data_IF_469126932255
#
_entry.id   IF_469126932255
#
_cell.length_a   1.000
_cell.length_b   1.000
_cell.length_c   1.000
_cell.angle_alpha   90.00
_cell.angle_beta   90.00
_cell.angle_gamma   90.00
#
_symmetry.space_group_name_H-M   'P 1'
#
loop_
_entity.id
_entity.type
_entity.pdbx_description
1 polymer ?
#
# COMPACT_ATOMS: atom_id res chain seq x y z
N UNK A 1 -17.49 1.38 -20.18
CA UNK A 1 -17.53 2.12 -19.51
C UNK A 1 -15.48 2.63 -19.51
N UNK A 2 -14.96 3.31 -20.11
CA UNK A 2 -13.93 3.35 -19.96
C UNK A 2 -12.87 3.99 -18.69
N UNK A 3 -11.29 3.81 -18.39
CA UNK A 3 -10.78 3.77 -17.55
C UNK A 3 -9.65 4.75 -17.69
N UNK A 4 -8.90 5.41 -17.07
CA UNK A 4 -7.92 6.10 -17.29
C UNK A 4 -7.09 5.77 -15.95
N UNK A 5 -5.83 5.14 -16.35
CA UNK A 5 -4.92 5.16 -15.19
C UNK A 5 -4.41 6.16 -14.67
N UNK A 6 -3.70 6.59 -13.29
CA UNK A 6 -3.64 7.33 -12.95
C UNK A 6 -1.90 6.57 -12.18
N UNK A 7 -1.07 7.24 -13.09
CA UNK A 7 0.31 6.91 -11.91
C UNK A 7 0.67 7.62 -10.98
N UNK A 8 1.59 6.68 -10.05
CA UNK A 8 2.03 7.74 -8.85
C UNK A 8 3.18 8.63 -9.15
N UNK A 9 2.95 9.87 -8.75
CA UNK A 9 4.28 10.94 -8.55
C UNK A 9 5.08 10.84 -8.15
N UNK A 10 6.11 10.36 -8.60
CA UNK A 10 7.61 9.91 -7.54
C UNK A 10 8.32 11.02 -8.03
N UNK A 11 9.28 11.98 -7.32
CA UNK A 11 10.11 13.25 -7.92
C UNK A 11 11.50 11.50 -7.99
N UNK A 12 12.26 12.02 -8.75
CA UNK A 12 13.28 11.37 -8.88
C UNK A 12 14.46 11.69 -7.51
N UNK A 13 15.20 10.46 -7.17
CA UNK A 13 15.69 10.28 -6.08
C UNK A 13 17.13 10.41 -7.12
N UNK A 14 17.97 11.21 -6.70
CA UNK A 14 19.58 11.25 -6.65
C UNK A 14 20.17 9.59 -6.93
N UNK A 15 21.06 9.90 -7.26
CA UNK A 15 21.62 8.66 -7.96
C UNK A 15 23.02 8.06 -6.48
N UNK A 16 22.70 6.48 -6.51
CA UNK A 16 23.32 5.74 -5.13
C UNK A 16 24.62 5.69 -5.95
N UNK A 17 26.04 6.55 -6.03
CA UNK A 17 27.47 5.79 -6.13
C UNK A 17 28.49 5.16 -4.95
N UNK A 18 27.87 5.17 -3.72
CA UNK A 18 28.50 4.79 -2.90
C UNK A 18 27.48 5.08 -1.47
N UNK A 19 28.45 4.20 -0.36
CA UNK A 19 27.84 4.04 0.87
C UNK A 19 27.22 5.92 1.18
N UNK A 20 27.94 7.08 1.06
CA UNK A 20 27.98 8.07 1.47
C UNK A 20 26.62 8.64 0.88
N UNK A 21 26.00 7.88 0.34
CA UNK A 21 24.75 8.25 -0.57
C UNK A 21 23.67 7.72 0.27
N UNK A 22 24.15 6.87 1.23
CA UNK A 22 22.59 6.08 2.12
C UNK A 22 23.10 6.42 3.49
N UNK A 23 21.92 7.07 4.13
CA UNK A 23 21.76 7.49 5.19
C UNK A 23 22.44 6.67 6.84
N UNK A 24 22.72 7.13 7.45
CA UNK A 24 23.11 6.65 8.29
C UNK A 24 22.07 6.06 9.29
N UNK A 25 21.19 6.67 9.37
CA UNK A 25 19.73 6.09 9.72
C UNK A 25 19.20 5.20 10.03
N UNK A 26 19.39 4.38 8.63
CA UNK A 26 19.03 3.12 8.35
C UNK A 26 20.00 2.51 8.83
N UNK A 27 20.93 2.32 9.89
CA UNK A 27 22.03 1.31 10.18
C UNK A 27 23.27 1.23 9.12
N UNK A 28 23.78 -0.33 9.13
CA UNK A 28 24.77 -0.55 8.80
C UNK A 28 24.61 -2.28 8.05
N UNK A 29 23.77 -2.58 8.53
CA UNK A 29 23.11 -3.64 8.26
C UNK A 29 21.98 -4.54 7.58
N UNK A 30 21.78 -4.59 6.05
CA UNK A 30 20.32 -4.61 5.42
C UNK A 30 20.17 -6.41 4.86
N UNK A 31 19.00 -6.75 5.48
CA UNK A 31 18.71 -8.07 5.18
C UNK A 31 18.27 -7.58 3.89
N UNK A 32 18.69 -8.45 2.66
CA UNK A 32 17.83 -8.21 1.19
C UNK A 32 16.61 -9.52 1.38
N UNK A 33 16.28 -9.51 0.25
CA UNK A 33 14.71 -10.12 0.23
C UNK A 33 15.02 -11.75 -0.26
N UNK A 34 16.00 -11.85 -0.57
CA UNK A 34 16.89 -13.23 -0.85
C UNK A 34 17.28 -13.84 0.97
N UNK A 35 17.55 -13.32 1.86
CA UNK A 35 17.88 -13.42 2.90
C UNK A 35 19.10 -13.12 3.32
N UNK A 36 19.81 -12.78 2.13
CA UNK A 36 21.49 -12.47 2.40
C UNK A 36 21.39 -11.36 3.35
N UNK A 37 22.75 -10.91 3.92
CA UNK A 37 22.63 -9.79 4.39
C UNK A 37 24.42 -9.30 3.93
N UNK A 38 24.02 -7.81 3.49
CA UNK A 38 25.03 -6.79 2.82
C UNK A 38 25.03 -5.82 4.25
N UNK A 39 26.42 -5.88 4.20
CA UNK A 39 26.59 -4.82 5.31
C UNK A 39 27.60 -3.10 4.75
N UNK A 40 27.04 -2.37 5.48
CA UNK A 40 27.95 -1.02 5.02
C UNK A 40 29.54 -0.62 5.22
N UNK A 41 29.71 -0.75 3.37
CA UNK A 41 31.30 -0.67 3.58
C UNK A 41 31.26 -1.56 2.53
N UNK A 42 30.72 -2.62 2.23
CA UNK A 42 30.67 -3.66 1.21
C UNK A 42 30.06 -3.42 -0.22
N UNK A 43 30.39 -3.91 -1.08
CA UNK A 43 30.13 -3.90 -2.37
C UNK A 43 28.04 -4.11 -2.42
N UNK A 44 27.59 -3.04 -2.65
CA UNK A 44 26.10 -3.19 -3.37
C UNK A 44 25.91 -4.18 -4.19
N UNK A 45 25.01 -5.27 -3.96
CA UNK A 45 25.24 -6.90 -4.90
C UNK A 45 23.97 -6.13 -6.16
N UNK A 46 24.63 -6.74 -7.25
CA UNK A 46 23.78 -6.43 -8.42
C UNK A 46 23.00 -7.53 -8.32
N UNK A 47 21.35 -7.58 -8.24
CA UNK A 47 20.71 -8.45 -7.61
C UNK A 47 19.63 -9.14 -9.61
N UNK A 48 19.48 -10.16 -9.74
CA UNK A 48 18.63 -10.40 -10.90
C UNK A 48 17.39 -9.39 -10.85
N UNK A 49 16.23 -9.21 -9.45
CA UNK A 49 15.45 -8.87 -8.79
C UNK A 49 16.09 -7.44 -8.32
N UNK A 50 15.40 -6.32 -8.91
CA UNK A 50 15.68 -5.10 -8.09
C UNK A 50 14.79 -5.23 -6.91
N UNK A 51 13.75 -5.68 -6.45
CA UNK A 51 13.03 -5.62 -5.65
C UNK A 51 13.37 -6.49 -4.21
N UNK A 52 14.38 -7.41 -4.07
CA UNK A 52 15.24 -7.65 -3.83
C UNK A 52 16.08 -7.34 -2.57
N UNK A 53 16.20 -6.21 -3.36
CA UNK A 53 17.22 -5.14 -2.81
C UNK A 53 16.38 -4.04 -2.15
N UNK A 54 16.62 -3.69 -0.26
CA UNK A 54 15.68 -2.76 0.40
C UNK A 54 15.69 -1.62 -0.72
N UNK A 55 14.88 -0.83 -0.46
CA UNK A 55 14.63 -0.05 -1.41
C UNK A 55 15.49 1.47 -1.02
N UNK A 56 16.09 1.52 0.16
CA UNK A 56 17.48 2.49 0.89
C UNK A 56 18.14 1.94 -0.74
N UNK A 57 18.07 0.76 -1.31
CA UNK A 57 19.88 0.77 -1.94
C UNK A 57 19.38 0.53 -2.99
N UNK A 58 17.93 1.04 -3.40
CA UNK A 58 17.69 0.98 -4.76
C UNK A 58 17.92 2.51 -5.65
N UNK A 59 18.12 2.57 -6.69
CA UNK A 59 18.55 3.56 -7.31
C UNK A 59 16.79 4.49 -7.02
N UNK A 60 15.89 3.72 -7.56
CA UNK A 60 14.51 4.36 -7.43
C UNK A 60 13.64 3.93 -6.43
N UNK A 61 13.55 4.56 -4.83
CA UNK A 61 13.27 4.09 -3.62
C UNK A 61 11.37 4.28 -4.19
N UNK A 62 10.39 3.16 -4.38
CA UNK A 62 9.14 3.44 -4.27
C UNK A 62 8.57 3.23 -2.71
N UNK A 63 8.87 3.81 -1.69
CA UNK A 63 7.89 4.01 -0.80
C UNK A 63 7.87 5.49 -0.01
N UNK A 64 6.41 5.80 -0.71
CA UNK A 64 5.63 6.46 0.15
C UNK A 64 4.16 6.31 -0.36
N UNK A 65 3.29 7.09 0.22
CA UNK A 65 1.87 6.60 0.75
C UNK A 65 0.99 7.93 -0.23
N UNK A 66 0.40 7.46 -1.04
CA UNK A 66 -1.01 8.51 -1.52
C UNK A 66 -1.67 8.60 -0.09
N UNK A 67 -2.32 10.35 -0.40
CA UNK A 67 -3.36 10.14 0.20
C UNK A 67 -4.45 9.45 0.04
N UNK A 68 -5.44 8.35 0.55
CA UNK A 68 -6.54 7.45 0.56
C UNK A 68 -7.44 8.36 0.64
N UNK A 69 -8.16 8.55 -0.30
CA UNK A 69 -9.55 9.53 -0.88
C UNK A 69 -10.44 8.52 0.72
N UNK A 70 -11.26 10.20 0.95
CA UNK A 70 -12.16 9.89 2.26
C UNK A 70 -13.38 8.32 1.58
N UNK A 71 -13.88 8.74 0.52
CA UNK A 71 -14.84 7.52 0.47
C UNK A 71 -14.20 6.20 0.57
N UNK A 72 -12.40 6.18 0.60
CA UNK A 72 -12.03 4.52 0.57
C UNK A 72 -11.06 4.69 2.32
N UNK A 73 -11.76 5.53 3.05
CA UNK A 73 -11.33 4.94 4.26
C UNK A 73 -11.84 3.96 5.06
N UNK A 74 -11.22 3.31 5.96
CA UNK A 74 -10.99 2.23 6.44
C UNK A 74 -11.86 1.11 5.59
N UNK A 75 -11.11 0.61 3.76
CA UNK A 75 -11.62 -0.38 3.46
C UNK A 75 -10.39 -1.16 3.25
N UNK A 76 -9.57 -1.23 3.86
CA UNK A 76 -8.40 -2.15 3.63
C UNK A 76 -8.10 -3.19 3.98
N UNK A 77 -7.99 -3.87 3.78
CA UNK A 77 -7.70 -6.06 3.11
C UNK A 77 -7.67 -6.16 4.46
N UNK A 78 -6.80 -5.62 5.78
CA UNK A 78 -7.03 -6.24 6.67
C UNK A 78 -8.35 -5.69 7.61
N UNK A 79 -8.81 -4.67 7.52
CA UNK A 79 -10.38 -4.27 7.75
C UNK A 79 -11.28 -5.07 7.16
N UNK A 80 -11.62 -5.29 5.80
CA UNK A 80 -12.37 -5.72 5.07
C UNK A 80 -12.29 -7.60 5.53
N UNK A 81 -11.21 -7.97 5.68
CA UNK A 81 -11.01 -9.55 5.33
C UNK A 81 -11.19 -9.89 7.03
N UNK A 82 -11.92 -11.12 6.73
CA UNK A 82 -11.45 -12.08 8.35
C UNK A 82 -10.13 -12.20 8.54
N UNK A 83 -9.44 -12.44 10.02
CA UNK A 83 -8.58 -12.15 10.24
C UNK A 83 -7.60 -13.68 9.62
N UNK A 84 -8.20 -14.75 9.82
CA UNK A 84 -7.83 -16.19 8.96
C UNK A 84 -7.29 -15.66 6.96
N UNK A 85 -8.20 -15.24 6.36
CA UNK A 85 -7.82 -14.64 5.56
C UNK A 85 -7.09 -13.50 4.99
N UNK A 86 -6.99 -12.63 5.77
CA UNK A 86 -5.77 -11.39 5.89
C UNK A 86 -4.33 -12.39 6.53
N UNK A 87 -4.49 -13.02 7.40
CA UNK A 87 -3.01 -13.97 7.74
C UNK A 87 -2.41 -14.64 6.10
N UNK A 88 -3.38 -15.41 5.91
CA UNK A 88 -2.74 -16.21 4.70
C UNK A 88 -2.70 -15.27 3.29
N UNK A 89 -2.76 -14.05 3.40
CA UNK A 89 -2.07 -12.84 2.32
C UNK A 89 -0.64 -12.97 3.21
N UNK A 90 -0.90 -12.33 4.06
CA UNK A 90 0.00 -11.47 4.56
C UNK A 90 1.33 -12.03 5.16
N UNK A 91 1.36 -13.60 5.99
CA UNK A 91 1.92 -14.01 6.42
C UNK A 91 3.30 -14.78 5.32
N UNK A 92 2.62 -15.24 4.59
CA UNK A 92 3.57 -15.66 3.15
C UNK A 92 4.53 -14.68 2.72
N UNK A 93 4.05 -13.32 2.38
CA UNK A 93 4.74 -12.59 1.69
C UNK A 93 5.94 -11.54 2.88
N UNK A 94 5.22 -11.96 4.08
CA UNK A 94 6.66 -11.60 5.10
C UNK A 94 7.35 -12.62 5.40
N UNK A 95 7.50 -14.19 5.30
CA UNK A 95 7.94 -14.89 5.00
C UNK A 95 9.66 -15.15 4.29
N UNK A 96 8.74 -14.75 2.58
CA UNK A 96 9.24 -13.92 1.05
C UNK A 96 10.19 -13.52 1.47
N UNK A 97 9.87 -12.08 2.34
CA UNK A 97 11.22 -11.38 2.48
C UNK A 97 12.15 -11.31 3.64
N UNK A 98 12.09 -12.49 3.80
CA UNK A 98 13.18 -12.99 4.84
C UNK A 98 12.60 -12.42 6.08
N UNK A 99 11.40 -12.33 6.81
CA UNK A 99 11.09 -11.47 7.59
C UNK A 99 11.77 -9.65 8.09
N UNK A 100 12.36 -9.56 6.70
CA UNK A 100 12.72 -7.99 6.81
C UNK A 100 11.59 -6.64 5.96
N UNK A 101 11.90 -5.82 6.27
CA UNK A 101 10.99 -4.30 5.74
C UNK A 101 11.81 -4.24 4.37
N UNK A 102 11.05 -4.42 3.13
CA UNK A 102 11.37 -3.77 1.93
C UNK A 102 12.06 -2.52 1.91
N UNK A 103 11.64 -1.64 2.83
CA UNK A 103 12.06 -0.07 2.95
C UNK A 103 13.50 -0.38 3.22
N UNK A 104 13.61 -0.80 4.28
CA UNK A 104 15.62 -0.28 4.83
C UNK A 104 16.11 -1.58 5.15
N UNK A 105 15.52 -2.68 4.81
CA UNK A 105 16.43 -4.08 5.21
C UNK A 105 16.13 -4.57 6.68
N UNK A 106 15.58 -4.06 7.65
CA UNK A 106 15.63 -4.45 8.64
C UNK A 106 14.85 -5.69 8.75
N UNK A 107 15.53 -6.53 8.99
CA UNK A 107 14.83 -7.66 9.89
C UNK A 107 14.33 -7.66 11.30
N UNK A 108 12.90 -8.58 11.57
CA UNK A 108 12.09 -8.10 12.77
C UNK A 108 11.79 -9.53 12.57
N UNK A 109 11.42 -10.18 13.74
CA UNK A 109 11.14 -11.30 14.13
C UNK A 109 9.31 -10.92 14.60
N UNK A 110 8.88 -9.74 14.43
CA UNK A 110 7.15 -9.42 14.65
C UNK A 110 7.32 -8.44 14.44
N UNK A 111 5.78 -7.64 14.57
CA UNK A 111 5.38 -6.48 13.97
C UNK A 111 5.73 -5.80 12.97
N UNK A 112 6.22 -6.77 11.72
CA UNK A 112 6.07 -6.20 10.42
C UNK A 112 4.67 -5.95 9.70
N UNK A 113 4.79 -4.89 9.07
CA UNK A 113 3.04 -4.80 8.53
C UNK A 113 3.29 -4.94 7.05
N UNK A 114 1.97 -5.29 6.78
CA UNK A 114 1.70 -5.43 4.88
C UNK A 114 0.89 -3.89 4.31
N UNK A 115 1.79 -3.59 3.72
CA UNK A 115 0.82 -2.41 3.53
C UNK A 115 0.23 -2.57 1.87
N UNK A 116 -0.83 -2.27 1.71
CA UNK A 116 -1.43 -1.91 0.23
C UNK A 116 -0.83 -1.10 -0.78
N UNK A 117 -0.24 -1.38 -1.90
CA UNK A 117 -0.23 -0.56 -2.96
C UNK A 117 -1.36 -0.66 -3.77
N UNK A 118 -1.70 0.66 -4.08
CA UNK A 118 -3.30 0.68 -5.28
C UNK A 118 -3.04 1.52 -6.11
N UNK A 119 -3.16 0.80 -7.15
CA UNK A 119 -3.78 2.06 -8.39
C UNK A 119 -5.04 2.74 -8.89
N UNK A 120 -5.22 3.72 -8.86
CA UNK A 120 -6.24 4.01 -8.77
C UNK A 120 -6.87 4.47 -10.66
N UNK A 121 -7.99 3.91 -10.61
CA UNK A 121 -8.43 3.87 -12.50
C UNK A 121 -9.47 4.63 -12.28
N UNK A 122 -9.61 6.36 -13.25
CA UNK A 122 -10.91 7.25 -12.97
C UNK A 122 -11.77 6.60 -14.04
N UNK A 123 -12.72 6.93 -13.91
CA UNK A 123 -13.93 6.66 -14.72
C UNK A 123 -14.04 7.94 -15.93
N UNK A 124 -14.49 7.27 -17.25
CA UNK A 124 -14.34 8.49 -18.47
C UNK A 124 -15.96 9.07 -17.68
N UNK A 125 -17.09 8.59 -17.18
CA UNK A 125 -18.71 8.99 -17.17
C UNK A 125 -18.72 8.53 -15.65
N UNK A 126 -19.50 9.22 -15.21
CA UNK A 126 -19.83 8.51 -13.36
C UNK A 126 -18.66 9.02 -12.30
N UNK A 127 -19.41 8.20 -11.57
CA UNK A 127 -18.87 8.75 -9.81
C UNK A 127 -18.40 7.72 -9.19
N UNK A 128 -17.52 6.45 -9.77
CA UNK A 128 -17.26 5.11 -9.44
C UNK A 128 -15.65 4.95 -10.49
N UNK A 129 -15.15 5.16 -9.43
CA UNK A 129 -13.50 4.61 -10.05
C UNK A 129 -13.13 3.34 -9.42
N UNK A 130 -12.00 2.81 -9.98
CA UNK A 130 -11.49 1.73 -9.52
C UNK A 130 -10.55 1.68 -8.63
N UNK A 131 -10.06 1.38 -7.80
CA UNK A 131 -9.12 0.86 -6.75
C UNK A 131 -8.54 -0.36 -6.60
N UNK A 132 -7.71 -0.55 -7.68
CA UNK A 132 -7.13 -1.90 -8.05
C UNK A 132 -5.90 -2.24 -6.95
N UNK A 133 -5.56 -3.30 -6.52
CA UNK A 133 -5.00 -3.65 -5.30
C UNK A 133 -3.56 -4.36 -6.71
N UNK A 134 -2.34 -3.56 -6.66
CA UNK A 134 -1.51 -3.31 -7.21
C UNK A 134 0.00 -4.51 -6.25
N UNK A 135 0.24 -4.43 -4.94
CA UNK A 135 1.44 -5.01 -4.69
C UNK A 135 0.95 -4.52 -3.37
N UNK A 136 1.11 -5.60 -2.02
CA UNK A 136 1.30 -5.97 -0.56
C UNK A 136 2.94 -5.33 -0.57
N UNK A 137 3.26 -4.32 0.13
CA UNK A 137 4.56 -4.28 1.25
C UNK A 137 4.60 -4.44 2.25
N UNK A 138 5.87 -5.17 2.45
CA UNK A 138 6.22 -5.53 4.18
C UNK A 138 7.32 -4.55 4.22
N UNK A 139 6.94 -3.57 5.61
CA UNK A 139 7.09 -2.71 6.29
C UNK A 139 7.41 -3.07 7.89
N UNK A 140 8.24 -2.11 8.43
CA UNK A 140 8.40 -1.96 9.97
C UNK A 140 7.84 -0.34 9.90
N UNK A 141 7.46 -0.46 11.16
CA UNK A 141 6.78 0.26 12.18
C UNK A 141 6.96 2.00 11.61
N UNK A 142 8.48 2.12 11.26
CA UNK A 142 8.77 3.81 10.79
C UNK A 142 8.79 4.01 9.75
N UNK A 143 8.63 2.81 8.52
CA UNK A 143 8.36 2.88 7.05
C UNK A 143 7.34 2.57 6.75
N UNK A 144 6.48 1.97 7.27
CA UNK A 144 4.64 2.29 7.30
C UNK A 144 4.34 3.62 7.78
N UNK A 145 4.74 4.02 8.53
CA UNK A 145 4.39 5.35 8.76
C UNK A 145 4.38 6.34 7.61
N UNK A 146 5.29 6.39 6.30
CA UNK A 146 5.75 7.22 5.48
C UNK A 146 4.49 6.91 4.41
N UNK A 147 4.02 5.94 4.49
CA UNK A 147 2.47 5.65 4.11
C UNK A 147 1.58 6.31 4.07
N UNK A 148 1.29 6.99 5.91
CA UNK A 148 0.00 7.41 6.36
C UNK A 148 0.53 9.07 6.87
N UNK A 149 0.87 9.64 6.16
CA UNK A 149 1.68 11.01 6.56
C UNK A 149 0.47 11.95 7.74
N UNK A 150 -0.39 11.63 7.10
CA UNK A 150 -1.81 12.69 7.79
C UNK A 150 -1.88 11.78 9.27
N UNK A 151 -1.88 10.84 9.28
CA UNK A 151 -1.35 9.98 10.89
C UNK A 151 -0.41 10.08 11.59
N UNK A 152 0.19 10.22 10.96
CA UNK A 152 1.54 10.22 11.36
C UNK A 152 1.67 11.95 12.02
N UNK A 153 1.27 12.67 11.02
CA UNK A 153 0.54 14.12 11.90
C UNK A 153 -0.19 14.13 12.97
N UNK A 154 -1.42 13.62 12.87
CA UNK A 154 -2.12 13.79 13.97
C UNK A 154 -1.41 12.61 15.14
N UNK A 155 -0.62 12.01 15.25
CA UNK A 155 0.20 11.50 16.34
C UNK A 155 1.52 12.53 16.90
N UNK A 156 1.49 13.46 16.09
CA UNK A 156 2.50 14.42 16.74
C UNK A 156 4.12 13.78 16.48
N UNK A 157 3.77 12.70 14.88
CA UNK A 157 5.36 12.38 14.64
C UNK A 157 5.43 12.83 13.24
N UNK A 158 5.41 13.88 12.33
CA UNK A 158 5.66 14.34 11.17
C UNK A 158 6.98 14.63 10.81
N UNK A 159 7.45 14.74 11.73
CA UNK A 159 8.83 15.43 11.34
C UNK A 159 9.74 14.20 10.99
N UNK A 160 9.66 13.33 12.44
CA UNK A 160 10.41 11.89 12.25
C UNK A 160 10.13 10.95 10.66
N UNK A 161 8.68 11.23 10.34
CA UNK A 161 8.12 10.41 9.47
C UNK A 161 8.43 10.63 7.98
N UNK A 162 8.82 12.24 8.68
CA UNK A 162 9.07 13.01 6.81
C UNK A 162 10.45 13.09 6.23
N UNK A 163 11.23 13.43 7.73
CA UNK A 163 12.93 13.05 7.28
C UNK A 163 13.49 11.40 7.29
N UNK A 164 12.69 10.63 7.73
CA UNK A 164 13.04 9.54 7.22
C UNK A 164 12.55 9.06 6.01
N UNK A 165 11.31 9.64 5.14
CA UNK A 165 11.23 9.72 4.18
C UNK A 165 11.79 10.31 2.80
N UNK A 166 12.17 11.38 3.06
CA UNK A 166 13.12 12.22 2.28
C UNK A 166 14.92 11.76 2.69
N UNK A 167 15.21 11.08 3.61
CA UNK A 167 16.94 10.39 3.55
C UNK A 167 16.80 8.61 2.92
N UNK A 168 15.01 8.42 2.75
CA UNK A 168 15.13 6.79 1.84
C UNK A 168 14.95 7.31 0.53
N UNK A 169 14.24 8.26 0.16
CA UNK A 169 14.01 8.81 -0.98
C UNK A 169 14.98 9.81 -1.71
N UNK A 170 16.92 10.12 -0.86
CA UNK A 170 17.51 10.76 -1.07
C UNK A 170 16.83 12.44 -1.24
N UNK A 171 15.87 12.90 -1.20
CA UNK A 171 14.97 13.71 -1.43
C UNK A 171 15.81 15.18 -0.75
N UNK A 172 15.43 16.50 -1.44
CA UNK A 172 15.61 17.63 -0.93
C UNK A 172 14.25 17.89 -0.37
N UNK A 173 14.26 19.12 0.16
CA UNK A 173 12.97 20.08 0.83
C UNK A 173 12.18 20.00 -0.28
N UNK A 174 12.54 21.12 -1.20
CA UNK A 174 11.70 21.29 -2.93
C UNK A 174 11.65 20.23 -3.59
N UNK A 175 12.19 19.02 -3.27
CA UNK A 175 11.54 17.37 -3.62
C UNK A 175 10.36 16.79 -3.06
N UNK A 176 10.05 17.35 -1.82
CA UNK A 176 9.80 16.70 -1.14
C UNK A 176 8.47 17.73 -1.23
N UNK A 177 8.57 19.19 -1.12
CA UNK A 177 7.53 19.82 -1.62
C UNK A 177 6.52 19.64 -2.64
N UNK A 178 7.54 19.43 -3.71
CA UNK A 178 7.07 19.04 -5.34
C UNK A 178 6.27 17.80 -4.65
N UNK A 179 6.30 16.41 -4.20
CA UNK A 179 5.44 15.66 -4.00
C UNK A 179 4.27 15.61 -3.06
N UNK A 180 4.40 16.74 -1.74
CA UNK A 180 3.24 17.06 -1.46
C UNK A 180 2.13 17.52 -2.24
N UNK A 181 2.73 18.83 -3.13
CA UNK A 181 1.34 19.17 -4.09
C UNK A 181 0.87 18.35 -4.79
N UNK A 182 1.84 17.67 -5.65
CA UNK A 182 1.28 16.27 -6.24
C UNK A 182 0.64 15.36 -5.44
N UNK A 183 0.44 14.85 -4.63
CA UNK A 183 -0.29 14.19 -3.67
C UNK A 183 -1.59 15.12 -3.32
N UNK A 184 -1.48 15.98 -3.03
CA UNK A 184 -2.84 17.09 -2.39
C UNK A 184 -3.65 17.00 -3.43
N UNK A 185 -3.20 17.41 -4.52
CA UNK A 185 -3.68 17.85 -6.19
C UNK A 185 -4.74 16.32 -6.48
N UNK A 186 -3.90 15.22 -6.13
CA UNK A 186 -4.22 13.80 -6.39
C UNK A 186 -5.78 13.42 -5.47
N UNK A 187 -5.55 13.40 -4.35
CA UNK A 187 -6.04 13.49 -3.03
C UNK A 187 -7.62 14.19 -3.70
N UNK A 188 -7.59 15.50 -3.32
CA UNK A 188 -8.67 16.49 -4.09
C UNK A 188 -9.48 15.76 -5.46
N UNK A 189 -8.87 14.83 -6.87
CA UNK A 189 -9.02 14.60 -7.50
C UNK A 189 -10.25 13.49 -7.06
N UNK A 190 -9.57 12.35 -6.04
CA UNK A 190 -9.99 11.08 -6.10
C UNK A 190 -11.37 11.23 -4.72
N UNK A 191 -11.02 12.24 -4.14
CA UNK A 191 -12.71 12.69 -3.40
C UNK A 191 -13.51 13.14 -4.01
N UNK A 192 -13.50 13.10 -5.37
CA UNK A 192 -14.76 13.62 -6.29
C UNK A 192 -15.62 12.23 -6.45
N UNK A 193 -14.75 10.93 -6.42
CA UNK A 193 -15.28 9.40 -6.91
C UNK A 193 -15.58 8.64 -5.40
N UNK A 194 -16.24 7.62 -5.64
CA UNK A 194 -16.40 6.35 -4.92
C UNK A 194 -15.52 5.50 -5.29
N UNK A 195 -14.91 4.58 -5.02
CA UNK A 195 -14.08 3.37 -5.23
C UNK A 195 -14.34 1.86 -4.99
N UNK A 196 -14.30 1.26 -6.18
CA UNK A 196 -15.08 -0.19 -6.01
C UNK A 196 -13.41 -1.02 -6.21
N UNK A 197 -13.12 -1.75 -5.22
CA UNK A 197 -12.04 -2.36 -4.70
C UNK A 197 -11.96 -3.37 -6.21
N UNK A 198 -10.90 -3.66 -6.94
CA UNK A 198 -10.24 -4.74 -7.67
C UNK A 198 -9.41 -5.54 -6.73
N UNK A 199 -9.65 -7.15 -6.72
CA UNK A 199 -8.78 -7.50 -5.60
C UNK A 199 -8.21 -9.07 -6.42
N UNK A 200 -8.35 -8.83 -7.78
CA UNK A 200 -7.94 -10.04 -8.96
C UNK A 200 -6.54 -10.19 -8.40
N UNK A 201 -5.88 -9.50 -8.02
CA UNK A 201 -4.45 -10.52 -8.04
C UNK A 201 -4.21 -11.23 -6.99
N UNK A 202 -4.84 -11.17 -5.95
CA UNK A 202 -4.96 -11.69 -4.46
C UNK A 202 -5.01 -13.87 -4.88
N UNK A 203 -4.15 -14.17 -5.19
CA UNK A 203 -3.74 -15.71 -5.06
C UNK A 203 -3.68 -16.43 -4.61
N UNK A 204 -3.65 -16.41 -2.81
CA UNK A 204 -3.48 -16.84 -2.18
C UNK A 204 -4.80 -17.01 -1.27
N UNK A 205 -5.97 -17.20 -1.55
CA UNK A 205 -7.04 -17.44 -1.62
C UNK A 205 -8.02 -17.30 -2.50
N UNK A 206 -8.74 -18.61 -2.37
CA UNK A 206 -9.90 -18.20 -3.81
C UNK A 206 -10.81 -18.36 -3.60
N UNK A 207 -12.25 -17.98 -2.27
CA UNK A 207 -12.53 -17.28 -1.67
C UNK A 207 -12.57 -16.32 -0.39
N UNK A 208 -12.92 -14.53 -0.98
CA UNK A 208 -12.33 -14.64 0.03
C UNK A 208 -13.57 -14.20 1.48
N UNK A 209 -13.24 -14.20 2.70
CA UNK A 209 -14.57 -14.84 4.28
C UNK A 209 -14.11 -12.96 4.47
N UNK A 210 -15.10 -12.36 4.38
CA UNK A 210 -15.38 -10.87 5.42
C UNK A 210 -15.25 -10.68 6.30
N UNK A 211 -14.61 -10.09 7.08
CA UNK A 211 -15.14 -9.73 8.70
C UNK A 211 -16.52 -9.51 8.79
N UNK A 212 -16.68 -9.97 10.21
CA UNK A 212 -18.15 -9.81 10.80
C UNK A 212 -18.57 -8.50 10.83
N UNK A 213 -17.61 -7.67 11.00
CA UNK A 213 -17.92 -6.31 10.98
C UNK A 213 -19.20 -5.66 9.91
N UNK A 214 -19.06 -6.07 8.65
CA UNK A 214 -19.37 -5.98 7.72
C UNK A 214 -20.54 -6.60 7.02
N UNK A 215 -21.56 -5.69 6.65
CA UNK A 215 -22.98 -6.27 6.55
C UNK A 215 -23.17 -6.18 4.75
N UNK A 216 -24.20 -6.64 4.34
CA UNK A 216 -24.82 -6.32 3.21
C UNK A 216 -25.69 -5.16 3.04
N UNK A 217 -25.16 -4.52 1.91
CA UNK A 217 -26.32 -2.99 2.30
C UNK A 217 -27.56 -3.22 1.90
N UNK A 218 -28.65 -2.63 2.42
CA UNK A 218 -30.07 -3.36 2.38
C UNK A 218 -30.94 -3.39 0.88
N UNK A 219 -30.24 -2.46 0.34
CA UNK A 219 -31.19 -2.06 -1.28
C UNK A 219 -30.00 -1.77 -2.91
N UNK A 220 -28.67 -2.14 -1.81
CA UNK A 220 -27.70 -2.44 -2.88
C UNK A 220 -26.86 -3.56 -3.44
N UNK A 221 -27.35 -4.72 -4.31
CA UNK A 221 -27.06 -5.98 -4.86
C UNK A 221 -25.26 -5.94 -4.83
N UNK A 222 -24.77 -6.89 -3.74
CA UNK A 222 -23.20 -6.47 -3.78
C UNK A 222 -22.00 -5.72 -3.44
N UNK A 223 -23.20 -4.57 -2.45
CA UNK A 223 -22.42 -4.10 -2.09
C UNK A 223 -22.33 -4.10 -0.51
N UNK A 224 -21.52 -3.95 0.13
CA UNK A 224 -21.78 -4.13 1.52
C UNK A 224 -21.42 -2.90 2.27
N UNK A 225 -21.39 -3.06 3.50
CA UNK A 225 -21.10 -1.66 4.85
C UNK A 225 -21.28 -2.26 6.00
N UNK A 226 -20.14 -0.88 6.54
CA UNK A 226 -19.71 -1.40 7.80
C UNK A 226 -19.77 0.14 8.88
N UNK A 227 -20.29 0.37 9.93
CA UNK A 227 -20.39 1.61 10.88
C UNK A 227 -18.88 2.52 10.33
N UNK A 228 -18.73 3.90 10.46
CA UNK A 228 -17.10 4.30 10.54
C UNK A 228 -16.58 3.75 11.16
N UNK A 229 -15.42 3.46 11.07
CA UNK A 229 -13.58 3.26 12.36
C UNK A 229 -13.52 4.19 13.78
N UNK A 230 -14.01 5.73 12.79
CA UNK A 230 -13.55 6.96 14.03
C UNK A 230 -14.63 7.65 14.39
N UNK A 231 -14.77 8.18 15.31
CA UNK A 231 -15.99 8.97 16.06
C UNK A 231 -16.07 10.03 15.41
N UNK A 232 -17.65 10.04 14.54
CA UNK A 232 -17.81 11.55 13.76
C UNK A 232 -17.83 10.73 12.16
N UNK A 233 -17.29 9.38 12.07
CA UNK A 233 -17.15 8.88 10.80
C UNK A 233 -18.67 8.17 10.26
N UNK A 234 -19.24 8.81 9.23
CA UNK A 234 -20.33 8.01 8.61
C UNK A 234 -20.08 6.33 8.53
N UNK A 235 -21.44 5.77 7.51
CA UNK A 235 -21.17 4.26 7.16
C UNK A 235 -20.16 4.49 6.19
N UNK A 236 -19.13 3.09 6.53
CA UNK A 236 -18.08 2.91 5.06
C UNK A 236 -19.17 2.17 4.10
N UNK A 237 -18.55 2.14 3.02
CA UNK A 237 -19.18 1.37 1.85
C UNK A 237 -18.48 0.67 0.70
N UNK A 238 -18.04 -0.91 0.48
CA UNK A 238 -17.29 -1.47 -0.63
C UNK A 238 -18.34 -1.93 -1.28
N UNK A 239 -17.27 -2.43 -2.37
CA UNK A 239 -18.24 -3.39 -3.66
C UNK A 239 -16.88 -3.79 -3.82
N UNK A 240 -16.96 -4.86 -4.20
CA UNK A 240 -15.50 -5.83 -4.50
C UNK A 240 -15.69 -6.79 -6.21
N UNK A 241 -14.21 -6.80 -6.39
CA UNK A 241 -14.33 -7.03 -7.85
C UNK A 241 -13.12 -7.86 -7.54
N UNK A 242 -13.21 -8.76 -9.10
CA UNK A 242 -12.19 -9.82 -9.29
C UNK A 242 -11.88 -11.42 -8.44
N UNK A 243 -12.15 -11.35 -7.25
CA UNK A 243 -12.89 -12.39 -6.61
C UNK A 243 -14.21 -12.71 -6.07
N UNK A 244 -14.38 -14.19 -5.67
CA UNK A 244 -16.04 -14.73 -4.76
C UNK A 244 -15.33 -14.27 -3.57
N UNK A 245 -16.70 -14.23 -3.12
CA UNK A 245 -16.23 -13.69 -1.59
C UNK A 245 -17.62 -13.91 -0.70
N UNK A 246 -17.80 -14.02 0.90
CA UNK A 246 -18.81 -14.31 1.44
C UNK A 246 -18.84 -13.75 2.85
N UNK A 247 -19.92 -13.53 3.32
CA UNK A 247 -20.67 -13.00 4.11
C UNK A 247 -21.48 -13.48 4.83
N UNK A 248 -21.60 -14.03 6.20
CA UNK A 248 -22.77 -14.41 6.75
C UNK A 248 -23.54 -15.63 6.00
N UNK A 249 -22.42 -16.67 5.90
CA UNK A 249 -22.69 -17.32 5.09
C UNK A 249 -23.47 -17.67 3.72
N UNK A 250 -23.38 -16.46 3.21
CA UNK A 250 -23.87 -15.95 1.79
C UNK A 250 -23.18 -16.19 0.79
N UNK A 251 -22.64 -16.56 -0.02
CA UNK A 251 -21.56 -16.80 -1.22
C UNK A 251 -21.84 -16.05 -1.95
N UNK A 252 -21.23 -15.12 -2.60
CA UNK A 252 -21.26 -13.91 -4.10
C UNK A 252 -20.11 -15.23 -4.88
N UNK A 253 -20.49 -14.94 -6.17
CA UNK A 253 -20.03 -15.34 -7.31
C UNK A 253 -19.08 -14.45 -7.47
N UNK A 254 -17.28 -14.56 -7.71
CA UNK A 254 -16.48 -13.80 -8.67
C UNK A 254 -17.10 -12.53 -9.72
N UNK A 255 -17.29 -11.09 -9.57
CA UNK A 255 -17.40 -10.51 -10.48
C UNK A 255 -16.23 -9.56 -11.32
N UNK A 256 -16.13 -10.56 -12.45
CA UNK A 256 -14.93 -10.10 -13.10
C UNK A 256 -14.94 -8.21 -13.24
N UNK A 257 -13.57 -7.62 -12.95
CA UNK A 257 -13.06 -6.44 -13.32
C UNK A 257 -13.01 -6.16 -14.56
N UNK A 258 -13.34 -4.57 -14.83
CA UNK A 258 -13.88 -4.39 -16.05
C UNK A 258 -12.13 -3.71 -16.40
N UNK A 259 -11.21 -3.69 -15.97
CA UNK A 259 -9.61 -4.08 -15.82
C UNK A 259 -9.28 -4.81 -16.66
N UNK A 260 -8.72 -4.80 -18.10
CA UNK A 260 -7.64 -5.89 -18.26
C UNK A 260 -6.80 -6.24 -17.69
N UNK A 261 -6.17 -7.34 -17.42
CA UNK A 261 -5.10 -8.13 -17.23
C UNK A 261 -4.00 -7.28 -17.78
N UNK A 262 -3.13 -6.30 -17.86
CA UNK A 262 -2.16 -5.75 -18.43
C UNK A 262 -1.44 -7.12 -18.95
N UNK A 263 -1.35 -7.16 -20.38
CA UNK A 263 -0.86 -8.73 -21.01
C UNK A 263 0.72 -8.60 -21.06
#
# INVERSE_FOLDING_TARGET
MRYFWTPFPFPQSPPITGWADIDPLFGNHFTLGDGRVVHRGEKIPALEKASDLPGVLRQRPQFCGDLIPVSAHGTSLASLLAKKDWDAIRKPLIEERSNSCEACGRRQKSGLNAHEIWEYHLPEHGAHGIQRLAQIKILCHHCHMMFHLAFANLQGKWDETVDRLMRLHRWSENQFENFGGFVEARRDTFNRYSWILDLSIVQSVDTLHLDKVWSLHPELDRVICAPGKYEGQGTRYAAILGKPWVIADRQFPAYPSPLQVAA
#
